data_IF_945578982774
#
_entry.id   IF_945578982774
#
_cell.length_a   1.000
_cell.length_b   1.000
_cell.length_c   1.000
_cell.angle_alpha   90.00
_cell.angle_beta   90.00
_cell.angle_gamma   90.00
#
_symmetry.space_group_name_H-M   'P 1'
#
loop_
_entity.id
_entity.type
_entity.pdbx_description
1 polymer ?
#
# COMPACT_ATOMS: atom_id res chain seq x y z
N UNK A 1 14.78 4.24 19.95
CA UNK A 1 13.69 3.94 17.97
C UNK A 1 13.23 2.10 18.29
N UNK A 2 12.30 2.10 17.29
CA UNK A 2 11.70 0.91 17.27
C UNK A 2 12.65 -0.16 17.03
N UNK A 3 12.55 -1.17 18.06
CA UNK A 3 13.59 -2.75 17.54
C UNK A 3 13.76 -3.72 17.02
N UNK A 4 12.10 -3.53 15.77
CA UNK A 4 11.67 -3.96 15.03
C UNK A 4 10.60 -3.81 13.65
N UNK A 5 10.59 -4.14 12.21
CA UNK A 5 10.20 -3.51 11.22
C UNK A 5 8.74 -3.26 11.82
N UNK A 6 8.18 -4.56 12.37
CA UNK A 6 6.60 -4.23 12.91
C UNK A 6 6.45 -3.34 14.01
N UNK A 7 6.97 -3.00 14.71
CA UNK A 7 6.85 -1.56 16.10
C UNK A 7 6.66 -0.45 15.31
N UNK A 8 8.26 -0.74 13.85
CA UNK A 8 7.89 0.60 13.55
C UNK A 8 6.94 0.98 12.35
N UNK A 9 6.62 -0.11 11.61
CA UNK A 9 5.56 -0.14 10.88
C UNK A 9 3.86 0.33 11.36
N UNK A 10 3.91 -0.11 12.58
CA UNK A 10 2.72 0.16 13.75
C UNK A 10 3.16 1.77 14.23
N UNK A 11 3.95 2.13 14.63
CA UNK A 11 3.66 3.57 14.55
C UNK A 11 4.25 4.35 13.47
N UNK A 12 4.52 4.44 12.84
CA UNK A 12 4.14 5.27 11.37
C UNK A 12 2.68 5.13 10.87
N UNK A 13 2.45 4.01 10.83
CA UNK A 13 0.59 3.79 10.70
C UNK A 13 -0.44 4.67 11.74
N UNK A 14 0.44 4.41 13.13
CA UNK A 14 -0.96 5.22 14.16
C UNK A 14 -0.60 6.87 13.97
N UNK A 15 1.19 7.35 13.51
CA UNK A 15 1.49 9.15 13.32
C UNK A 15 0.82 9.11 11.97
N UNK A 16 0.45 8.74 10.64
CA UNK A 16 -0.03 9.09 9.90
C UNK A 16 -1.78 9.32 9.52
N UNK A 17 -2.67 8.80 11.43
CA UNK A 17 -3.57 8.96 11.28
C UNK A 17 -4.35 9.39 12.31
N UNK A 18 -3.20 9.93 12.97
CA UNK A 18 -3.62 10.41 14.46
C UNK A 18 -4.37 11.60 14.52
N UNK A 19 -4.42 12.70 13.45
CA UNK A 19 -4.52 13.40 13.25
C UNK A 19 -5.86 13.82 12.52
N UNK A 20 -5.99 12.07 11.56
CA UNK A 20 -7.33 12.09 10.72
C UNK A 20 -8.64 12.77 10.98
N UNK A 21 -9.52 13.62 10.67
CA UNK A 21 -10.71 14.33 11.17
C UNK A 21 -11.84 13.22 11.32
N UNK A 22 -12.62 13.45 12.41
CA UNK A 22 -14.03 12.39 12.24
C UNK A 22 -14.66 12.14 11.44
N UNK A 23 -14.68 13.51 10.57
CA UNK A 23 -15.46 14.41 9.32
C UNK A 23 -15.31 13.13 7.85
N UNK A 24 -14.14 13.13 7.58
CA UNK A 24 -13.19 12.04 6.90
C UNK A 24 -14.50 10.75 6.89
N UNK A 25 -14.85 10.45 7.62
CA UNK A 25 -15.07 9.05 7.77
C UNK A 25 -16.83 8.59 7.18
N UNK A 26 -17.29 10.09 6.89
CA UNK A 26 -18.69 10.34 6.90
C UNK A 26 -18.80 9.73 5.49
N UNK A 27 -18.13 10.52 4.44
CA UNK A 27 -17.98 9.87 2.97
C UNK A 27 -17.23 9.36 1.99
N UNK A 28 -17.95 8.49 1.18
CA UNK A 28 -16.81 7.84 0.45
C UNK A 28 -15.75 8.10 -0.22
N UNK A 29 -13.85 7.49 -0.39
CA UNK A 29 -12.96 8.32 -0.61
C UNK A 29 -12.76 7.63 -2.23
N UNK A 30 -11.88 8.48 -2.99
CA UNK A 30 -11.00 7.77 -3.58
C UNK A 30 -9.68 7.33 -3.15
N UNK A 31 -8.97 5.86 -3.33
CA UNK A 31 -8.02 5.58 -2.56
C UNK A 31 -7.02 4.84 -3.46
N UNK A 32 -5.91 5.73 -3.48
CA UNK A 32 -4.74 5.24 -4.14
C UNK A 32 -3.73 4.37 -3.38
N UNK A 33 -3.57 3.23 -4.14
CA UNK A 33 -2.53 1.90 -3.42
C UNK A 33 -1.40 2.24 -4.75
N UNK A 34 -0.41 2.92 -3.92
CA UNK A 34 1.48 2.59 -4.69
C UNK A 34 2.16 1.48 -4.62
N UNK A 35 2.86 0.93 -5.31
CA UNK A 35 3.68 -0.06 -4.62
C UNK A 35 5.22 0.43 -5.23
N UNK A 36 6.27 0.29 -4.16
CA UNK A 36 7.43 1.64 -3.90
C UNK A 36 8.32 0.58 -3.70
N UNK A 37 9.50 0.38 -4.65
CA UNK A 37 10.77 -0.46 -5.05
C UNK A 37 12.24 0.24 -4.81
N UNK A 38 12.67 0.67 -3.62
CA UNK A 38 13.44 1.24 -3.35
C UNK A 38 15.15 0.81 -3.61
N UNK A 39 15.65 0.79 -4.51
CA UNK A 39 16.98 -0.53 -5.04
C UNK A 39 17.66 0.00 -3.71
N UNK A 40 18.30 -1.17 -3.12
CA UNK A 40 19.11 -1.60 -1.70
C UNK A 40 20.47 -2.58 -2.61
N UNK A 41 21.36 -2.03 -1.70
CA UNK A 41 22.99 -2.24 -2.32
C UNK A 41 23.75 -3.11 -0.88
N UNK A 42 22.71 -3.47 0.37
CA UNK A 42 23.69 -3.77 1.61
C UNK A 42 23.31 -5.19 1.78
N UNK A 43 23.26 -6.01 3.07
CA UNK A 43 23.16 -7.23 3.23
C UNK A 43 21.60 -7.29 4.22
N UNK A 44 20.46 -7.84 4.14
CA UNK A 44 19.35 -8.45 5.18
C UNK A 44 20.24 -8.29 6.73
N UNK A 45 19.64 -7.51 7.47
CA UNK A 45 19.86 -6.81 8.63
C UNK A 45 19.34 -8.07 9.48
N UNK A 46 18.22 -8.78 9.94
CA UNK A 46 18.24 -9.98 10.55
C UNK A 46 17.27 -11.37 9.97
N UNK A 47 16.72 -10.62 8.97
CA UNK A 47 16.17 -12.03 8.28
C UNK A 47 16.37 -11.73 6.42
N UNK A 48 16.40 -12.75 6.03
CA UNK A 48 16.71 -12.72 4.01
C UNK A 48 15.08 -12.54 3.86
N UNK A 49 14.29 -12.41 4.65
CA UNK A 49 13.01 -12.29 4.42
C UNK A 49 12.19 -10.70 4.15
N UNK A 50 13.42 -9.40 4.45
CA UNK A 50 13.66 -8.04 4.72
C UNK A 50 13.73 -7.49 3.10
N UNK A 51 14.00 -8.48 2.18
CA UNK A 51 14.42 -7.76 0.98
C UNK A 51 14.01 -8.83 0.03
N UNK A 52 13.42 -7.42 -0.53
CA UNK A 52 12.72 -8.19 -2.06
C UNK A 52 13.41 -8.35 -3.39
N UNK A 53 13.01 -9.03 -3.90
CA UNK A 53 14.03 -9.45 -5.30
C UNK A 53 13.24 -9.19 -6.50
N UNK A 54 13.58 -8.10 -7.48
CA UNK A 54 13.08 -8.12 -8.22
C UNK A 54 13.70 -8.07 -9.75
N UNK A 55 13.33 -7.88 -10.80
CA UNK A 55 13.99 -7.91 -12.39
C UNK A 55 15.28 -6.26 -11.53
N UNK A 56 16.10 -6.89 -12.29
CA UNK A 56 17.69 -5.58 -11.80
C UNK A 56 17.13 -4.33 -12.40
N UNK A 57 17.00 -3.56 -11.56
CA UNK A 57 16.50 -2.06 -11.97
C UNK A 57 17.81 -1.37 -11.29
N UNK A 58 18.98 -0.39 -11.74
CA UNK A 58 19.68 0.57 -11.49
C UNK A 58 20.78 0.02 -10.77
N UNK A 59 21.08 -1.39 -11.49
CA UNK A 59 22.19 -2.24 -11.10
C UNK A 59 22.21 -3.23 -10.00
N UNK A 60 20.65 -3.12 -9.36
CA UNK A 60 20.69 -4.17 -8.23
C UNK A 60 19.13 -4.97 -8.40
N UNK A 61 19.23 -6.38 -8.18
CA UNK A 61 18.33 -6.87 -7.68
C UNK A 61 16.97 -7.15 -6.67
N UNK A 62 17.98 -6.55 -5.43
CA UNK A 62 17.30 -6.35 -4.24
C UNK A 62 16.80 -4.82 -3.64
N UNK A 63 15.62 -5.19 -3.12
CA UNK A 63 14.69 -3.78 -3.13
C UNK A 63 14.12 -3.68 -1.66
N UNK A 64 14.03 -2.62 -0.73
CA UNK A 64 12.86 -2.84 -0.01
C UNK A 64 12.15 -2.35 -0.38
N UNK A 65 10.64 -2.84 -0.28
CA UNK A 65 9.66 -3.30 -1.11
C UNK A 65 8.86 -2.70 0.13
N UNK A 66 7.52 -1.77 -0.19
CA UNK A 66 6.62 -0.96 0.74
C UNK A 66 4.99 -1.29 -0.39
N UNK A 67 4.00 -0.68 0.15
CA UNK A 67 2.88 -0.82 -0.21
C UNK A 67 2.25 0.27 0.56
N UNK A 68 1.44 2.10 -0.14
CA UNK A 68 1.44 2.72 0.69
C UNK A 68 -0.58 3.16 0.54
N UNK A 69 -1.44 3.36 0.65
CA UNK A 69 -2.56 3.80 0.65
C UNK A 69 -2.84 5.52 0.66
N UNK A 70 -3.02 6.04 0.18
CA UNK A 70 -3.65 7.22 0.21
C UNK A 70 -5.22 7.80 0.07
N UNK A 71 -5.44 8.64 -0.10
CA UNK A 71 -6.64 9.70 -0.56
C UNK A 71 -6.23 10.36 -1.25
N UNK A 72 -7.07 10.24 -2.64
CA UNK A 72 -7.06 11.03 -3.40
C UNK A 72 -7.97 12.53 -3.80
N UNK A 73 -7.63 13.42 -3.62
CA UNK A 73 -8.79 14.44 -3.33
C UNK A 73 -7.99 16.40 -3.83
N UNK A 74 -8.50 16.41 -4.88
CA UNK A 74 -8.29 17.89 -5.74
C UNK A 74 -6.35 18.49 -5.63
N UNK A 75 -5.62 17.39 -6.06
CA UNK A 75 -4.42 17.36 -5.93
C UNK A 75 -3.62 17.48 -4.96
N UNK A 76 -4.34 16.65 -3.37
CA UNK A 76 -3.94 16.46 -2.41
C UNK A 76 -3.53 15.10 -2.19
N UNK A 77 -2.58 14.33 -1.66
CA UNK A 77 -2.51 13.21 -1.05
C UNK A 77 -2.46 12.69 0.30
N UNK A 78 -3.55 12.19 1.18
CA UNK A 78 -3.23 11.92 2.64
C UNK A 78 -3.18 10.32 2.76
N UNK A 79 -1.84 10.19 3.02
CA UNK A 79 -1.77 8.73 3.55
C UNK A 79 -2.07 8.30 4.39
N UNK A 80 -2.68 7.51 4.38
CA UNK A 80 -3.54 6.76 5.49
C UNK A 80 -2.66 5.24 6.04
N UNK A 81 -1.92 4.74 5.45
CA UNK A 81 -1.63 3.11 5.66
C UNK A 81 -0.34 2.90 5.00
N UNK A 82 0.51 1.86 5.37
CA UNK A 82 2.18 2.09 5.07
C UNK A 82 1.94 -0.13 5.32
N UNK A 83 2.78 0.12 4.75
CA UNK A 83 2.60 -2.09 4.58
C UNK A 83 3.81 -1.92 3.90
N UNK A 84 4.99 -2.96 4.86
CA UNK A 84 6.17 -3.31 4.71
C UNK A 84 5.44 -4.51 3.73
N UNK A 85 6.21 -5.20 2.42
CA UNK A 85 6.54 -6.39 1.54
C UNK A 85 7.68 -7.24 1.77
N UNK A 86 7.28 -7.85 2.21
CA UNK A 86 8.16 -9.39 2.68
C UNK A 86 8.23 -10.02 1.46
N UNK A 87 9.74 -10.55 1.52
CA UNK A 87 10.01 -11.87 0.42
C UNK A 87 9.23 -12.80 -0.14
N UNK A 88 8.74 -12.60 -1.21
CA UNK A 88 7.86 -13.77 -1.87
C UNK A 88 5.96 -13.51 -1.71
N UNK A 89 6.07 -12.63 -0.79
CA UNK A 89 4.68 -12.00 -0.40
C UNK A 89 3.96 -11.71 -1.25
N UNK A 90 2.38 -12.33 -1.87
CA UNK A 90 1.46 -12.19 -2.51
C UNK A 90 0.62 -10.92 -2.83
N UNK A 91 1.04 -10.30 -3.56
CA UNK A 91 0.79 -8.86 -4.11
C UNK A 91 -1.08 -8.53 -3.72
N UNK A 92 -2.13 -9.41 -3.46
CA UNK A 92 -3.11 -9.76 -2.77
C UNK A 92 -3.15 -9.48 -1.54
N UNK A 93 -1.99 -10.37 -0.82
CA UNK A 93 -1.84 -10.12 0.96
C UNK A 93 -1.50 -8.81 1.07
N UNK A 94 -0.95 -8.37 0.63
CA UNK A 94 -0.23 -6.48 0.65
C UNK A 94 -1.61 -6.44 0.63
N UNK A 95 -2.03 -6.08 -0.45
CA UNK A 95 -3.68 -5.18 -0.53
C UNK A 95 -4.58 -5.39 0.65
N UNK A 96 -4.96 -7.33 0.71
CA UNK A 96 -5.61 -7.62 2.18
C UNK A 96 -5.42 -6.62 2.92
N UNK A 97 -4.00 -6.67 3.72
CA UNK A 97 -3.26 -6.01 4.92
C UNK A 97 -3.77 -4.17 4.45
N UNK A 98 -3.67 -3.70 3.20
CA UNK A 98 -3.61 -2.56 3.49
C UNK A 98 -5.55 -2.04 3.71
N UNK A 99 -5.83 -2.55 2.71
CA UNK A 99 -7.58 -2.42 2.82
C UNK A 99 -8.46 -2.99 4.61
N UNK A 100 -7.81 -3.88 5.31
CA UNK A 100 -8.26 -3.98 6.55
C UNK A 100 -7.83 -2.98 7.05
N UNK A 101 -6.69 -2.26 7.09
CA UNK A 101 -6.57 -1.22 8.29
C UNK A 101 -7.45 -0.07 7.37
N UNK A 102 -7.42 0.46 6.04
CA UNK A 102 -8.47 1.14 5.82
C UNK A 102 -9.64 1.00 6.84
N UNK A 103 -10.29 -0.31 6.70
CA UNK A 103 -11.52 -0.57 7.21
C UNK A 103 -11.34 -0.23 8.96
N UNK A 104 -10.36 -0.63 9.47
CA UNK A 104 -10.53 -0.27 10.63
C UNK A 104 -10.35 1.25 11.03
N UNK A 105 -9.77 1.77 10.69
CA UNK A 105 -9.15 3.43 10.65
C UNK A 105 -11.33 3.95 10.56
N UNK A 106 -12.10 3.39 10.05
CA UNK A 106 -13.45 3.70 9.54
C UNK A 106 -13.42 4.27 8.44
N UNK A 107 -12.52 4.83 7.50
CA UNK A 107 -12.59 4.76 6.37
C UNK A 107 -13.71 4.06 5.24
N UNK A 108 -14.56 4.88 4.29
CA UNK A 108 -15.20 4.34 3.43
C UNK A 108 -14.64 4.07 2.18
N UNK A 109 -14.21 3.31 0.93
CA UNK A 109 -13.93 3.56 -0.08
C UNK A 109 -14.84 3.48 -0.89
N UNK A 110 -14.33 4.54 -1.98
CA UNK A 110 -15.37 4.50 -3.37
C UNK A 110 -14.80 3.76 -4.15
N UNK A 111 -13.73 4.06 -4.60
CA UNK A 111 -13.26 3.76 -5.98
C UNK A 111 -11.78 2.93 -5.73
N UNK A 112 -11.16 2.30 -5.71
CA UNK A 112 -9.06 2.44 -6.02
C UNK A 112 -8.46 2.64 -7.09
N UNK A 113 -7.97 3.92 -6.91
CA UNK A 113 -6.69 3.71 -8.21
C UNK A 113 -5.78 3.02 -7.71
N UNK A 114 -5.38 2.45 -8.91
CA UNK A 114 -4.30 1.02 -8.64
C UNK A 114 -2.97 1.50 -9.82
N UNK A 115 -1.78 1.28 -9.48
CA UNK A 115 -0.77 1.27 -10.61
C UNK A 115 -0.83 0.11 -11.68
N UNK A 116 0.00 0.54 -12.47
CA UNK A 116 -0.35 -0.33 -13.66
C UNK A 116 0.57 -2.04 -13.13
N UNK A 117 1.31 -1.46 -12.18
CA UNK A 117 1.92 -2.94 -11.82
C UNK A 117 1.04 -3.75 -10.73
N UNK A 118 -0.24 -3.28 -10.77
CA UNK A 118 -0.90 -3.91 -9.56
C UNK A 118 -2.56 -4.96 -10.84
N UNK A 119 -1.86 -4.63 -12.07
CA UNK A 119 -2.64 -4.87 -13.36
C UNK A 119 -2.31 -6.27 -13.45
N UNK A 120 -2.90 -7.31 -12.64
CA UNK A 120 -2.82 -8.51 -13.41
C UNK A 120 -4.09 -9.73 -12.87
N UNK A 121 -4.58 -10.73 -13.53
CA UNK A 121 -5.66 -11.34 -13.31
C UNK A 121 -5.96 -11.93 -11.89
N UNK A 122 -5.28 -11.84 -11.22
CA UNK A 122 -5.42 -12.46 -9.41
C UNK A 122 -6.29 -11.28 -8.83
N UNK A 123 -5.01 -10.30 -8.80
CA UNK A 123 -5.17 -8.90 -8.47
C UNK A 123 -6.75 -8.22 -9.14
N UNK A 124 -6.89 -8.40 -9.73
CA UNK A 124 -8.42 -7.89 -10.39
C UNK A 124 -9.59 -8.82 -10.15
N UNK A 125 -9.56 -10.38 -10.16
CA UNK A 125 -10.82 -11.05 -9.39
C UNK A 125 -10.95 -10.77 -8.12
N UNK A 126 -9.89 -10.43 -7.24
CA UNK A 126 -9.67 -9.87 -5.86
C UNK A 126 -10.45 -8.80 -6.20
N UNK A 127 -10.10 -7.80 -6.78
CA UNK A 127 -10.97 -6.51 -6.53
C UNK A 127 -12.38 -6.51 -6.39
N UNK A 128 -12.80 -7.56 -7.80
CA UNK A 128 -13.96 -8.09 -8.06
C UNK A 128 -14.72 -8.30 -6.37
N UNK A 129 -13.91 -9.47 -6.21
CA UNK A 129 -14.83 -10.07 -4.89
C UNK A 129 -15.04 -8.89 -3.75
N UNK A 130 -13.99 -8.26 -3.68
CA UNK A 130 -14.34 -7.13 -2.65
C UNK A 130 -14.93 -6.04 -2.59
N UNK A 131 -15.64 -6.08 -3.98
CA UNK A 131 -16.76 -5.28 -4.48
C UNK A 131 -16.26 -3.21 -4.53
N UNK A 132 -15.21 -3.62 -4.52
CA UNK A 132 -14.08 -2.50 -4.79
C UNK A 132 -13.94 -2.00 -6.36
N UNK A 133 -14.76 -1.24 -6.71
CA UNK A 133 -14.77 -0.45 -8.21
C UNK A 133 -13.28 0.18 -8.45
N UNK A 134 -12.80 0.23 -9.42
CA UNK A 134 -11.49 0.78 -9.86
C UNK A 134 -12.57 2.08 -10.82
N UNK A 135 -11.74 3.61 -10.63
CA UNK A 135 -12.28 4.37 -11.62
C UNK A 135 -12.33 4.39 -13.02
N UNK A 136 -13.66 4.73 -13.63
CA UNK A 136 -13.52 4.78 -14.81
C UNK A 136 -12.42 5.57 -15.92
N UNK A 137 -11.95 4.66 -17.00
CA UNK A 137 -10.61 4.84 -17.71
C UNK A 137 -11.53 6.40 -18.22
N UNK A 138 -10.76 7.38 -17.44
CA UNK A 138 -10.57 8.73 -18.42
C UNK A 138 -10.52 8.49 -20.17
N UNK A 139 -11.15 8.42 -20.85
CA UNK A 139 -10.86 8.68 -22.51
C UNK A 139 -10.33 9.95 -22.79
N UNK A 140 -9.23 9.95 -23.10
CA UNK A 140 -8.48 11.05 -23.29
C UNK A 140 -8.84 11.34 -24.92
#
# INVERSE_FOLDING_TARGET
MPKTLLALERRLNEALTIYLPRAMRRRKWEVAIDWHLDPYYGQPYRSRNEIYHSQSKQGTTKFHAYATACIVEYGRRYTLALKWVRRREPMIRVLTRLLTRIRTIGLKIRCLVIDRAFFNVPVMAFLQQEDLPLPEPVVQ
#
